data_IF_949512368020
#
_entry.id   IF_949512368020
#
_cell.length_a   1.000
_cell.length_b   1.000
_cell.length_c   1.000
_cell.angle_alpha   90.00
_cell.angle_beta   90.00
_cell.angle_gamma   90.00
#
_symmetry.space_group_name_H-M   'P 1'
#
loop_
_entity.id
_entity.type
_entity.pdbx_description
1 polymer ?
#
# COMPACT_ATOMS: atom_id res chain seq x y z
N UNK A 1 14.81 13.01 -7.04
CA UNK A 1 13.65 14.20 -7.60
C UNK A 1 12.62 13.20 -7.48
N UNK A 2 12.73 12.37 -8.47
CA UNK A 2 11.66 11.16 -8.94
C UNK A 2 10.68 11.05 -7.64
N UNK A 3 11.34 10.06 -7.09
CA UNK A 3 10.54 9.81 -5.63
C UNK A 3 9.99 10.53 -4.96
N UNK A 4 10.37 11.63 -5.22
CA UNK A 4 9.57 13.24 -4.26
C UNK A 4 8.51 13.44 -5.36
N UNK A 5 8.28 13.47 -6.79
CA UNK A 5 7.26 14.17 -7.64
C UNK A 5 6.15 12.55 -7.61
N UNK A 6 6.79 11.26 -7.55
CA UNK A 6 5.47 10.10 -7.51
C UNK A 6 4.85 10.11 -6.33
N UNK A 7 6.02 10.48 -5.21
CA UNK A 7 4.80 10.29 -3.80
C UNK A 7 3.95 11.39 -4.19
N UNK A 8 4.11 12.61 -4.08
CA UNK A 8 2.98 14.16 -4.56
C UNK A 8 2.22 13.66 -5.60
N UNK A 9 2.41 13.38 -6.41
CA UNK A 9 1.26 12.64 -7.27
C UNK A 9 0.40 11.84 -7.03
N UNK A 10 1.11 11.04 -5.62
CA UNK A 10 0.25 9.80 -4.97
C UNK A 10 -0.69 10.24 -3.92
N UNK A 11 -0.32 11.06 -3.35
CA UNK A 11 -0.52 12.14 -2.58
C UNK A 11 -2.42 13.20 -2.93
N UNK A 12 -2.29 13.24 -4.18
CA UNK A 12 -2.30 14.31 -5.16
C UNK A 12 -4.20 13.26 -5.78
N UNK A 13 -3.47 12.17 -5.90
CA UNK A 13 -4.65 11.50 -6.68
C UNK A 13 -5.68 10.61 -5.00
N UNK A 14 -4.90 10.70 -3.86
CA UNK A 14 -5.59 10.26 -3.25
C UNK A 14 -6.88 11.52 -2.52
N UNK A 15 -5.98 12.51 -2.64
CA UNK A 15 -7.02 13.99 -2.35
C UNK A 15 -8.19 13.94 -3.34
N UNK A 16 -8.39 13.75 -4.52
CA UNK A 16 -9.08 13.81 -5.57
C UNK A 16 -10.04 12.82 -5.70
N UNK A 17 -9.61 11.61 -5.30
CA UNK A 17 -10.39 10.00 -4.67
C UNK A 17 -11.74 10.38 -3.39
N UNK A 18 -10.47 11.04 -2.48
CA UNK A 18 -11.30 10.94 -1.32
C UNK A 18 -12.93 12.66 -1.27
N UNK A 19 -12.00 13.28 -2.50
CA UNK A 19 -13.05 14.95 -2.38
C UNK A 19 -14.19 14.46 -2.72
N UNK A 20 -13.94 13.16 -4.32
CA UNK A 20 -14.91 12.59 -5.02
C UNK A 20 -15.66 11.96 -4.07
N UNK A 21 -15.61 11.17 -3.56
CA UNK A 21 -16.18 10.43 -2.24
C UNK A 21 -16.87 10.97 -1.40
N UNK A 22 -16.80 11.83 -0.84
CA UNK A 22 -16.80 13.08 -0.06
C UNK A 22 -18.37 13.70 -0.83
N UNK A 23 -18.04 14.38 -2.07
CA UNK A 23 -19.00 15.09 -2.56
C UNK A 23 -20.28 14.40 -3.87
N UNK A 24 -19.75 13.34 -4.27
CA UNK A 24 -20.50 12.75 -5.07
C UNK A 24 -21.48 11.52 -4.48
N UNK A 25 -20.72 10.76 -3.99
CA UNK A 25 -21.04 9.29 -3.50
C UNK A 25 -21.79 9.05 -1.91
N UNK A 26 -21.89 10.49 -1.15
CA UNK A 26 -22.61 10.62 0.27
C UNK A 26 -23.90 9.81 0.48
N UNK A 27 -24.84 9.67 -0.41
CA UNK A 27 -26.10 8.86 -0.71
C UNK A 27 -26.05 7.64 -0.75
N UNK A 28 -24.95 7.20 -1.37
CA UNK A 28 -25.23 5.39 -1.65
C UNK A 28 -24.15 4.58 -0.92
N UNK A 29 -24.65 3.93 0.04
CA UNK A 29 -23.71 3.10 0.90
C UNK A 29 -23.34 1.77 0.11
N UNK A 30 -23.97 1.23 -0.62
CA UNK A 30 -23.38 0.64 -1.84
C UNK A 30 -22.06 0.75 -2.41
N UNK A 31 -22.25 1.85 -3.16
CA UNK A 31 -21.44 2.33 -3.81
C UNK A 31 -19.95 2.97 -3.01
N UNK A 32 -19.93 3.14 -1.86
CA UNK A 32 -19.06 3.78 -0.68
C UNK A 32 -18.61 2.43 -0.20
N UNK A 33 -18.80 1.39 -0.12
CA UNK A 33 -18.54 -0.15 0.30
C UNK A 33 -17.45 -0.77 -0.98
N UNK A 34 -18.20 -0.52 -2.32
CA UNK A 34 -17.50 -1.07 -3.37
C UNK A 34 -16.34 -0.41 -3.48
N UNK A 35 -16.31 0.89 -3.58
CA UNK A 35 -14.89 1.61 -3.56
C UNK A 35 -13.77 1.32 -2.48
N UNK A 36 -14.44 0.81 -1.13
CA UNK A 36 -13.98 0.95 0.09
C UNK A 36 -12.51 -0.73 -0.20
N UNK A 37 -13.59 -1.65 -0.52
CA UNK A 37 -12.99 -2.75 -1.49
C UNK A 37 -12.22 -2.42 -2.22
N UNK A 38 -12.36 -2.50 -3.33
CA UNK A 38 -11.20 -1.78 -4.60
C UNK A 38 -10.33 -1.38 -3.89
N UNK A 39 -10.25 0.17 -3.61
CA UNK A 39 -9.19 0.59 -2.92
C UNK A 39 -8.42 0.07 -1.41
N UNK A 40 -9.26 -0.92 -0.67
CA UNK A 40 -7.85 -1.94 0.13
C UNK A 40 -7.07 -3.20 -0.69
N UNK A 41 -8.32 -3.61 -1.85
CA UNK A 41 -7.44 -4.38 -2.81
C UNK A 41 -6.20 -3.99 -2.99
N UNK A 42 -6.46 -2.72 -3.70
CA UNK A 42 -4.97 -2.02 -5.16
C UNK A 42 -4.14 -1.50 -4.02
N UNK A 43 -4.14 -0.77 -2.21
CA UNK A 43 -3.00 -0.96 -1.43
C UNK A 43 -2.70 -1.86 -0.98
N UNK A 44 -3.46 -3.10 -1.19
CA UNK A 44 -2.85 -4.40 -0.18
C UNK A 44 -1.97 -5.09 -1.38
N UNK A 45 -2.40 -4.74 -3.20
CA UNK A 45 -1.34 -5.35 -3.63
C UNK A 45 -0.38 -4.22 -3.55
N UNK A 46 -0.31 -3.35 -3.55
CA UNK A 46 1.16 -2.36 -3.62
C UNK A 46 1.99 -2.69 -1.98
N UNK A 47 1.29 -2.66 -1.19
CA UNK A 47 2.11 -3.13 0.24
C UNK A 47 2.94 -4.40 0.02
N UNK A 48 1.68 -5.34 -0.42
CA UNK A 48 2.25 -6.59 -1.01
C UNK A 48 3.79 -6.76 -1.73
N UNK A 49 3.78 -5.77 -3.11
CA UNK A 49 5.00 -5.69 -4.00
C UNK A 49 5.86 -5.31 -3.21
N UNK A 50 5.65 -4.12 -2.66
CA UNK A 50 6.78 -3.14 -1.83
C UNK A 50 7.24 -4.10 -0.76
N UNK A 51 6.73 -4.79 -0.45
CA UNK A 51 7.30 -5.50 0.95
C UNK A 51 8.05 -6.47 0.57
N UNK A 52 7.88 -7.16 -1.05
CA UNK A 52 8.35 -8.33 -1.34
C UNK A 52 9.93 -7.60 -2.25
N UNK A 53 9.84 -6.57 -2.18
CA UNK A 53 11.13 -5.43 -2.76
C UNK A 53 11.90 -5.24 -1.57
N UNK A 54 11.23 -5.07 -0.43
CA UNK A 54 12.05 -3.99 0.60
C UNK A 54 12.65 -5.38 1.78
N UNK A 55 11.71 -6.47 1.55
CA UNK A 55 12.10 -7.49 2.48
C UNK A 55 13.12 -8.52 1.28
N UNK A 56 13.90 -8.34 1.62
CA UNK A 56 15.09 -9.92 1.15
C UNK A 56 14.34 -10.92 1.46
N UNK A 57 14.36 -11.54 0.19
CA UNK A 57 13.27 -12.67 0.03
C UNK A 57 14.29 -14.12 0.59
N UNK A 58 15.78 -14.00 1.04
CA UNK A 58 16.18 -15.02 1.08
C UNK A 58 16.28 -15.24 2.42
N UNK A 59 15.77 -16.47 3.36
CA UNK A 59 16.07 -17.36 4.04
C UNK A 59 17.05 -17.71 4.83
N UNK A 60 18.05 -16.32 4.94
CA UNK A 60 19.32 -16.59 5.57
C UNK A 60 19.29 -15.49 6.89
N UNK A 61 18.38 -15.83 7.56
CA UNK A 61 18.45 -15.30 8.94
C UNK A 61 19.09 -16.25 9.99
N UNK A 62 20.49 -16.21 10.14
CA UNK A 62 20.97 -16.76 10.93
C UNK A 62 20.92 -16.66 12.05
N UNK A 63 20.10 -16.63 13.13
CA UNK A 63 20.11 -16.08 14.53
C UNK A 63 21.76 -16.41 15.10
N UNK A 64 22.32 -15.39 15.59
CA UNK A 64 23.93 -15.19 16.17
C UNK A 64 24.17 -16.39 16.40
N UNK A 65 23.38 -17.63 17.51
CA UNK A 65 23.16 -18.19 18.32
C UNK A 65 23.59 -19.41 17.77
N UNK A 66 23.75 -20.23 16.52
CA UNK A 66 23.97 -20.90 15.58
C UNK A 66 25.58 -20.89 15.04
N UNK A 67 26.37 -19.51 14.99
CA UNK A 67 28.03 -20.17 14.73
C UNK A 67 28.59 -20.13 15.79
N UNK A 68 27.99 -20.42 16.73
CA UNK A 68 29.47 -20.49 18.07
C UNK A 68 29.43 -22.00 17.76
N UNK A 69 28.87 -23.45 17.67
CA UNK A 69 28.55 -24.99 17.57
C UNK A 69 29.29 -25.15 16.77
N UNK A 70 29.95 -24.63 15.23
CA UNK A 70 30.69 -25.45 14.74
C UNK A 70 31.82 -25.65 14.53
#
# INVERSE_FOLDING_TARGET
MILKASLQLAFLAIEIILTFYSSVLEDNLMVKFLLFVITAVLIAMGVTKLASRLLPADKDYVSPEEEHAA
#
